data_IF_541046111925
#
_entry.id   IF_541046111925
#
_cell.length_a   1.000
_cell.length_b   1.000
_cell.length_c   1.000
_cell.angle_alpha   90.00
_cell.angle_beta   90.00
_cell.angle_gamma   90.00
#
_symmetry.space_group_name_H-M   'P 1'
#
loop_
_entity.id
_entity.type
_entity.pdbx_description
1 polymer ?
#
# COMPACT_ATOMS: atom_id res chain seq x y z
N UNK A 1 11.00 -10.11 -9.85
CA UNK A 1 10.84 -9.12 -9.27
C UNK A 1 11.11 -8.24 -10.59
N UNK A 2 10.83 -8.10 -11.87
CA UNK A 2 11.11 -7.46 -13.10
C UNK A 2 10.65 -6.45 -13.17
N UNK A 3 11.20 -5.03 -12.82
CA UNK A 3 11.35 -3.26 -12.97
C UNK A 3 11.83 -3.49 -14.65
N UNK A 4 11.11 -2.93 -15.09
CA UNK A 4 12.02 -2.60 -16.84
C UNK A 4 11.89 -0.97 -16.92
N UNK A 5 12.71 -0.53 -16.95
CA UNK A 5 13.85 0.88 -17.40
C UNK A 5 13.77 0.91 -18.81
N UNK A 6 13.37 1.79 -19.00
CA UNK A 6 13.75 2.91 -20.20
C UNK A 6 15.20 2.84 -20.40
N UNK A 7 15.83 3.12 -21.73
CA UNK A 7 17.49 3.53 -22.22
C UNK A 7 17.95 4.95 -21.40
N UNK A 8 16.59 5.66 -20.93
CA UNK A 8 17.11 7.04 -20.01
C UNK A 8 17.01 6.66 -18.27
N UNK A 9 17.00 5.70 -18.35
CA UNK A 9 16.44 5.11 -16.86
C UNK A 9 15.23 5.86 -15.97
N UNK A 10 13.96 5.79 -16.98
CA UNK A 10 13.06 6.09 -16.62
C UNK A 10 12.08 4.84 -16.41
N UNK A 11 11.44 4.65 -15.47
CA UNK A 11 10.39 3.53 -15.39
C UNK A 11 9.39 3.94 -16.39
N UNK A 12 8.97 2.91 -16.98
CA UNK A 12 7.73 2.78 -18.00
C UNK A 12 6.52 2.63 -17.86
N UNK A 13 5.63 2.92 -18.54
CA UNK A 13 4.18 3.10 -17.67
C UNK A 13 3.43 0.95 -17.43
N UNK A 14 4.43 0.54 -18.52
CA UNK A 14 4.44 -0.97 -18.42
C UNK A 14 4.81 -1.22 -17.13
N UNK A 15 5.89 -0.96 -16.36
CA UNK A 15 6.34 -1.60 -15.22
C UNK A 15 4.90 -0.82 -14.16
N UNK A 16 3.94 -0.18 -14.03
CA UNK A 16 3.60 0.32 -13.24
C UNK A 16 1.82 -0.88 -13.40
N UNK A 17 1.63 -0.80 -14.73
CA UNK A 17 0.33 -1.87 -14.87
C UNK A 17 1.05 -2.80 -14.65
N UNK A 18 2.09 -3.65 -14.71
CA UNK A 18 2.44 -4.58 -13.89
C UNK A 18 2.69 -4.92 -12.51
N UNK A 19 2.43 -3.97 -12.20
CA UNK A 19 2.35 -3.49 -10.55
C UNK A 19 0.86 -3.84 -10.32
N UNK A 20 0.22 -3.33 -11.32
CA UNK A 20 -1.65 -2.88 -10.95
C UNK A 20 -2.48 -4.30 -10.93
N UNK A 21 -1.54 -4.98 -12.18
CA UNK A 21 -1.79 -6.16 -12.43
C UNK A 21 -1.71 -7.43 -11.32
N UNK A 22 -0.29 -7.46 -10.57
CA UNK A 22 -0.35 -7.94 -10.03
C UNK A 22 -1.50 -7.93 -8.38
N UNK A 23 -1.14 -6.54 -8.07
CA UNK A 23 -2.11 -6.15 -7.11
C UNK A 23 -3.67 -6.85 -7.30
N UNK A 24 -3.98 -6.82 -8.63
CA UNK A 24 -5.61 -7.01 -9.03
C UNK A 24 -5.37 -8.76 -8.30
N UNK A 25 -4.44 -9.55 -9.76
CA UNK A 25 -4.81 -10.55 -8.94
C UNK A 25 -4.55 -11.71 -7.67
N UNK A 26 -3.89 -10.51 -7.10
CA UNK A 26 -3.93 -11.32 -5.59
C UNK A 26 -5.04 -10.85 -4.91
N UNK A 27 -5.79 -9.46 -4.81
CA UNK A 27 -6.92 -9.32 -4.22
C UNK A 27 -8.01 -9.74 -4.67
N UNK A 28 -7.71 -10.46 -6.24
CA UNK A 28 -8.98 -11.59 -6.38
C UNK A 28 -9.02 -12.70 -6.03
N UNK A 29 -7.68 -13.27 -5.92
CA UNK A 29 -7.49 -14.30 -4.97
C UNK A 29 -7.77 -14.59 -3.30
N UNK A 30 -7.80 -13.21 -3.25
CA UNK A 30 -7.96 -13.36 -1.28
C UNK A 30 -9.71 -13.38 -1.17
N UNK A 31 -10.56 -12.71 -2.54
CA UNK A 31 -11.86 -12.57 -2.55
C UNK A 31 -12.44 -13.79 -2.24
N UNK A 32 -11.57 -15.14 -2.99
CA UNK A 32 -12.36 -16.15 -3.38
C UNK A 32 -12.20 -17.62 -1.94
N UNK A 33 -11.08 -16.61 -1.10
CA UNK A 33 -11.20 -17.68 0.01
C UNK A 33 -12.45 -17.05 0.86
N UNK A 34 -12.35 -18.57 1.83
CA UNK A 34 -13.29 -18.41 2.94
C UNK A 34 -12.99 -17.48 4.41
N UNK A 35 -12.39 -16.71 3.75
CA UNK A 35 -12.41 -15.68 5.30
C UNK A 35 -13.32 -14.98 5.59
N UNK A 36 -13.82 -15.00 6.71
CA UNK A 36 -14.79 -13.76 7.38
C UNK A 36 -14.27 -12.14 6.82
N UNK A 37 -15.34 -11.30 6.84
CA UNK A 37 -14.63 -9.67 6.40
C UNK A 37 -13.69 -9.15 7.17
N UNK A 38 -13.87 -9.63 8.41
CA UNK A 38 -12.30 -9.16 9.10
C UNK A 38 -11.33 -9.67 8.58
N UNK A 39 -11.01 -10.70 8.51
CA UNK A 39 -9.85 -11.19 7.92
C UNK A 39 -9.49 -11.15 7.06
N UNK A 40 -10.31 -11.07 5.93
CA UNK A 40 -10.31 -10.65 4.71
C UNK A 40 -9.77 -9.21 4.14
N UNK A 41 -10.14 -8.57 4.99
CA UNK A 41 -9.79 -6.88 4.69
C UNK A 41 -8.27 -6.67 5.58
N UNK A 42 -7.95 -7.15 6.41
CA UNK A 42 -6.67 -7.61 7.12
C UNK A 42 -5.73 -8.17 6.25
N UNK A 43 -6.37 -9.65 5.39
CA UNK A 43 -5.24 -10.07 4.76
C UNK A 43 -5.24 -9.72 3.57
N UNK A 44 -6.26 -8.52 2.85
CA UNK A 44 -6.20 -7.39 1.65
C UNK A 44 -4.72 -6.58 2.37
N UNK A 45 -4.79 -5.89 3.49
CA UNK A 45 -4.30 -4.94 3.87
C UNK A 45 -2.19 -5.36 4.07
N UNK A 46 -2.04 -6.57 4.33
CA UNK A 46 -0.73 -7.43 4.85
C UNK A 46 -0.60 -8.13 3.79
N UNK A 47 -0.98 -8.79 2.73
CA UNK A 47 -1.13 -9.64 1.60
C UNK A 47 -1.11 -8.85 0.16
N UNK A 48 -1.82 -7.97 0.36
CA UNK A 48 -2.02 -7.03 -0.94
C UNK A 48 -1.00 -5.64 -1.33
N UNK A 49 -1.66 -5.24 -0.26
CA UNK A 49 -1.11 -3.52 -0.51
C UNK A 49 -0.06 -3.22 0.21
N UNK A 50 0.70 -4.29 1.15
CA UNK A 50 2.03 -4.58 1.51
C UNK A 50 2.89 -4.61 0.16
N UNK A 51 2.72 -5.49 -0.39
CA UNK A 51 3.34 -5.81 -1.85
C UNK A 51 3.58 -4.37 -2.60
N UNK A 52 2.96 -3.34 -2.42
CA UNK A 52 3.08 -2.04 -3.33
C UNK A 52 4.11 -1.30 -2.49
N UNK A 53 4.37 -1.51 -1.23
CA UNK A 53 5.45 -0.94 -0.39
C UNK A 53 6.46 -0.36 -1.16
N UNK A 54 7.52 -2.07 -2.07
CA UNK A 54 8.51 -1.85 -2.38
C UNK A 54 8.19 -1.13 -4.02
N UNK A 55 7.50 -0.93 -4.64
CA UNK A 55 7.41 -0.42 -5.77
C UNK A 55 7.13 1.08 -5.51
N UNK A 56 6.74 1.55 -4.35
CA UNK A 56 6.65 3.20 -3.97
C UNK A 56 7.67 3.87 -4.12
N UNK A 57 8.70 3.24 -3.09
CA UNK A 57 10.39 4.06 -3.36
C UNK A 57 10.79 3.51 -4.58
N UNK A 58 10.34 3.32 -5.53
CA UNK A 58 11.35 2.23 -6.74
C UNK A 58 10.60 2.93 -7.87
N UNK A 59 9.51 3.39 -8.08
CA UNK A 59 8.49 4.31 -9.13
C UNK A 59 8.57 5.34 -8.68
N UNK A 60 8.35 5.75 -9.34
CA UNK A 60 8.48 7.46 -9.31
C UNK A 60 6.85 8.22 -9.94
N UNK A 61 5.91 7.64 -8.84
CA UNK A 61 4.32 7.38 -8.71
C UNK A 61 3.70 8.88 -8.42
N UNK A 62 2.87 9.25 -8.80
CA UNK A 62 2.33 10.39 -8.55
C UNK A 62 1.18 9.97 -7.57
N UNK A 63 0.58 11.02 -6.86
CA UNK A 63 -0.68 10.73 -5.66
C UNK A 63 -1.73 10.43 -6.79
N UNK A 64 -2.42 10.89 -7.84
CA UNK A 64 -3.30 10.64 -8.67
C UNK A 64 -3.15 9.17 -9.41
N UNK A 65 -1.79 8.25 -9.39
CA UNK A 65 -1.59 7.25 -9.75
C UNK A 65 -1.86 6.04 -8.80
N UNK A 66 -1.88 6.67 -6.99
CA UNK A 66 -1.74 6.19 -6.20
C UNK A 66 -3.03 5.75 -6.03
N UNK A 67 -4.14 6.79 -6.19
CA UNK A 67 -5.70 6.87 -5.97
C UNK A 67 -6.07 6.09 -7.13
N UNK A 68 -5.59 6.19 -8.34
CA UNK A 68 -5.99 4.89 -9.35
C UNK A 68 -5.63 3.34 -8.71
N UNK A 69 -4.80 3.52 -7.52
CA UNK A 69 -4.50 2.03 -7.75
C UNK A 69 -5.73 1.67 -6.52
N UNK A 70 -6.24 2.42 -5.44
CA UNK A 70 -7.37 2.06 -4.81
C UNK A 70 -8.77 2.14 -5.35
N UNK A 71 -9.07 3.06 -6.41
CA UNK A 71 -9.94 2.78 -7.10
C UNK A 71 -10.45 1.69 -7.60
N UNK A 72 -9.07 0.77 -8.19
CA UNK A 72 -9.15 -0.50 -9.01
C UNK A 72 -9.27 -1.46 -7.61
N UNK A 73 -8.77 -1.26 -6.67
CA UNK A 73 -8.60 -2.17 -5.46
C UNK A 73 -10.22 -2.46 -4.86
N UNK A 74 -10.79 -1.25 -5.21
CA UNK A 74 -12.65 -1.18 -4.42
C UNK A 74 -13.43 -1.63 -6.23
N UNK A 75 -13.02 -1.49 -6.89
CA UNK A 75 -13.76 -2.35 -7.75
C UNK A 75 -13.46 -3.56 -8.14
N UNK A 76 -12.42 -4.61 -7.61
CA UNK A 76 -12.45 -5.70 -7.52
C UNK A 76 -12.95 -6.66 -6.24
N UNK A 77 -13.38 -5.16 -5.45
CA UNK A 77 -14.20 -5.36 -4.57
C UNK A 77 -15.76 -5.79 -4.61
N UNK A 78 -16.17 -4.59 -5.50
CA UNK A 78 -17.33 -4.74 -5.74
C UNK A 78 -17.95 -5.61 -7.17
N UNK A 79 -17.15 -6.52 -7.55
CA UNK A 79 -17.24 -7.62 -8.84
C UNK A 79 -17.12 -8.52 -7.50
N UNK A 80 -16.37 -8.83 -6.94
CA UNK A 80 -17.11 -10.23 -6.14
C UNK A 80 -18.23 -10.07 -4.75
N UNK A 81 -18.77 -9.16 -4.77
CA UNK A 81 -19.79 -8.45 -4.13
C UNK A 81 -19.54 -8.47 -2.49
N UNK A 82 -18.21 -7.81 -2.22
CA UNK A 82 -17.80 -7.93 -0.95
C UNK A 82 -18.37 -6.19 -0.35
N UNK A 83 -18.61 -5.39 -1.25
CA UNK A 83 -18.56 -4.15 -1.30
C UNK A 83 -19.52 -3.10 -2.05
N UNK A 84 -20.88 -2.62 -1.58
CA UNK A 84 -21.68 -2.55 -2.87
C UNK A 84 -21.12 -1.44 -3.82
N UNK A 85 -22.04 -1.10 -4.89
CA UNK A 85 -21.56 -0.10 -5.45
C UNK A 85 -21.91 1.59 -5.09
N UNK A 86 -22.78 1.30 -4.60
CA UNK A 86 -23.51 2.62 -3.94
C UNK A 86 -22.71 2.50 -2.11
N UNK A 87 -21.80 1.68 -1.84
CA UNK A 87 -21.26 2.32 -0.82
C UNK A 87 -20.21 3.54 -0.92
N UNK A 88 -20.19 3.84 0.66
CA UNK A 88 -19.34 5.29 0.99
C UNK A 88 -17.73 4.64 0.65
N UNK A 89 -16.98 5.22 -0.39
CA UNK A 89 -15.47 5.42 -0.23
C UNK A 89 -14.91 5.88 0.74
N UNK A 90 -15.05 6.59 1.54
CA UNK A 90 -14.59 6.95 3.07
C UNK A 90 -15.00 5.75 4.00
N UNK A 91 -15.74 5.41 3.95
CA UNK A 91 -15.90 4.11 4.89
C UNK A 91 -15.00 3.11 5.09
N UNK A 92 -14.59 2.27 3.21
CA UNK A 92 -13.80 1.61 2.72
C UNK A 92 -12.55 1.61 3.79
N UNK A 93 -12.06 2.84 3.98
CA UNK A 93 -10.85 3.37 4.35
C UNK A 93 -10.47 3.31 5.95
N UNK A 94 -12.20 3.82 6.30
CA UNK A 94 -12.24 4.08 7.84
C UNK A 94 -11.78 3.09 8.75
N UNK A 95 -11.35 3.36 10.04
CA UNK A 95 -11.25 2.24 10.73
C UNK A 95 -12.38 1.29 11.22
N UNK A 96 -12.03 -0.01 11.75
CA UNK A 96 -13.59 -0.85 11.67
C UNK A 96 -14.18 -0.28 13.48
N UNK A 97 -13.44 0.48 14.37
CA UNK A 97 -13.56 1.23 14.95
C UNK A 97 -14.31 2.13 14.79
N UNK A 98 -13.93 3.27 13.83
CA UNK A 98 -14.81 3.86 13.37
C UNK A 98 -16.26 3.90 12.38
N UNK A 99 -16.65 2.88 12.51
CA UNK A 99 -18.17 1.91 11.99
C UNK A 99 -17.56 1.88 10.29
N UNK A 100 -16.16 1.28 10.34
CA UNK A 100 -15.65 1.61 8.38
C UNK A 100 -15.69 0.03 8.53
N UNK A 101 -14.22 0.03 7.10
CA UNK A 101 -14.09 -1.78 6.79
C UNK A 101 -12.69 -2.09 7.24
N UNK A 102 -12.07 -0.75 7.11
CA UNK A 102 -10.20 -1.22 7.81
C UNK A 102 -9.43 -1.33 6.69
N UNK A 103 -9.83 -0.88 5.48
CA UNK A 103 -9.17 -1.50 4.44
C UNK A 103 -8.19 -0.05 4.20
N UNK A 104 -6.60 -0.20 3.90
CA UNK A 104 -5.85 0.77 3.74
C UNK A 104 -6.18 0.97 2.70
N UNK A 105 -5.66 2.64 2.40
CA UNK A 105 -5.29 3.46 1.18
C UNK A 105 -4.32 3.41 0.59
N UNK A 106 -3.82 3.08 -0.58
CA UNK A 106 -2.32 3.37 -0.47
C UNK A 106 -1.76 4.37 -0.88
N UNK A 107 -2.56 5.59 -1.35
CA UNK A 107 -2.04 6.80 -1.53
C UNK A 107 -1.86 6.83 -0.13
N UNK A 108 -3.00 7.71 1.55
CA UNK A 108 -2.46 7.51 2.31
C UNK A 108 -1.13 7.10 3.03
N UNK A 109 -1.10 5.41 3.08
CA UNK A 109 -0.42 4.81 3.05
C UNK A 109 1.38 4.92 2.65
N UNK A 110 1.21 5.37 1.25
CA UNK A 110 2.75 5.82 0.34
C UNK A 110 2.77 7.00 1.26
N UNK A 111 1.77 7.95 1.35
CA UNK A 111 2.86 9.32 1.71
C UNK A 111 2.95 9.21 3.34
N UNK A 112 2.52 8.25 4.31
CA UNK A 112 2.59 8.36 5.58
C UNK A 112 4.44 7.60 5.13
N UNK A 113 4.59 6.29 4.98
CA UNK A 113 5.58 5.74 4.45
C UNK A 113 6.80 6.97 4.02
N UNK A 114 6.57 7.71 3.10
CA UNK A 114 7.30 8.35 2.34
C UNK A 114 8.00 9.73 3.52
N UNK A 115 6.58 10.44 4.24
CA UNK A 115 6.96 11.49 5.13
C UNK A 115 7.67 10.58 6.33
N UNK A 116 7.76 9.58 7.09
CA UNK A 116 8.36 8.93 7.68
C UNK A 116 9.83 8.77 7.36
N UNK A 117 10.03 8.22 6.24
CA UNK A 117 11.62 8.18 5.18
C UNK A 117 11.80 9.22 5.90
N UNK A 118 11.40 10.62 5.22
CA UNK A 118 12.06 11.97 5.32
C UNK A 118 12.13 12.28 6.61
N UNK A 119 11.44 12.11 7.44
CA UNK A 119 11.71 12.65 8.73
C UNK A 119 12.91 11.64 9.74
N UNK A 120 13.03 10.68 9.31
CA UNK A 120 14.46 9.47 9.38
C UNK A 120 15.68 10.14 8.96
N UNK A 121 15.44 10.34 7.70
CA UNK A 121 16.84 10.93 6.97
C UNK A 121 17.15 12.18 7.53
N UNK A 122 16.14 13.36 8.23
CA UNK A 122 16.75 14.40 8.95
C UNK A 122 16.89 14.48 9.93
N UNK A 123 16.73 13.09 10.59
CA UNK A 123 17.35 12.67 11.82
C UNK A 123 19.21 12.48 12.24
N UNK A 124 19.05 11.46 11.13
CA UNK A 124 20.68 10.70 10.43
C UNK A 124 21.53 11.63 10.57
N UNK A 125 21.65 12.99 9.53
CA UNK A 125 21.82 14.26 9.38
C UNK A 125 21.98 14.78 10.93
N UNK A 126 21.43 15.10 12.16
CA UNK A 126 21.53 15.01 13.47
C UNK A 126 22.77 14.15 14.17
N UNK A 127 23.51 15.37 14.96
CA UNK A 127 24.32 13.57 15.71
C UNK A 127 23.98 13.26 16.72
N UNK A 128 23.20 12.22 16.28
CA UNK A 128 23.10 11.06 17.52
C UNK A 128 23.55 9.84 17.46
N UNK A 129 23.69 9.03 18.99
CA UNK A 129 24.40 8.18 19.12
C UNK A 129 24.22 6.71 18.36
N UNK A 130 24.75 5.94 17.35
CA UNK A 130 24.36 4.85 16.67
C UNK A 130 23.49 3.97 17.12
N UNK A 131 23.54 3.87 18.42
CA UNK A 131 22.50 2.72 19.19
C UNK A 131 21.02 3.24 18.89
N UNK A 132 20.85 4.54 18.97
CA UNK A 132 19.59 5.31 18.95
C UNK A 132 19.37 4.99 17.44
N UNK A 133 20.31 5.26 16.49
CA UNK A 133 19.81 4.72 15.47
C UNK A 133 19.70 3.42 15.23
N UNK A 134 20.09 2.56 15.49
CA UNK A 134 19.79 0.72 15.16
C UNK A 134 18.36 0.89 15.95
N UNK A 135 18.24 0.75 16.72
CA UNK A 135 17.17 0.77 17.23
C UNK A 135 15.33 1.50 16.69
N UNK A 136 16.03 2.41 16.40
CA UNK A 136 14.89 3.43 15.63
C UNK A 136 14.71 2.50 14.44
N UNK A 137 15.56 2.14 13.77
CA UNK A 137 15.92 1.57 12.20
C UNK A 137 14.69 0.12 12.70
N UNK A 138 15.01 -0.63 13.54
CA UNK A 138 14.00 -1.77 14.00
C UNK A 138 13.21 -1.54 14.45
N UNK A 139 12.80 -0.37 14.86
CA UNK A 139 10.90 0.60 14.82
C UNK A 139 10.14 0.40 13.67
N UNK A 140 10.85 0.97 12.50
CA UNK A 140 10.33 1.52 11.60
C UNK A 140 10.16 0.40 10.60
N UNK A 141 11.19 -1.04 10.74
CA UNK A 141 11.09 -2.09 9.79
C UNK A 141 9.96 -2.41 10.68
N UNK A 142 9.79 -2.95 11.65
CA UNK A 142 8.36 -3.15 12.42
C UNK A 142 7.13 -2.54 12.22
N UNK A 143 6.86 -1.56 11.97
CA UNK A 143 5.58 -0.72 11.30
C UNK A 143 5.29 -0.85 10.06
N UNK A 144 6.36 -0.70 9.06
CA UNK A 144 6.29 -1.18 7.76
C UNK A 144 5.93 -2.47 7.31
N UNK A 145 6.24 -3.74 8.19
CA UNK A 145 5.58 -5.14 8.13
C UNK A 145 4.36 -5.29 9.01
N UNK A 146 3.60 -3.97 9.52
CA UNK A 146 2.18 -4.48 9.98
C UNK A 146 1.47 -3.56 9.25
#
# INVERSE_FOLDING_TARGET
LGIIEDSRGIQTRSSFEAVQSKLIARVERLCHTRLNAINLFSAINQHAISSINYHIGVLRLEPTDLSKLDDVVRAVLVKNKIHLRPGCKERLSLLRTELGRGLHSVELRSEHMLLQLLDFLKNITNPQTEEQKSQRLRNIVKLINH
#
